data_IF_023935046865
#
_entry.id   IF_023935046865
#
_cell.length_a   1.000
_cell.length_b   1.000
_cell.length_c   1.000
_cell.angle_alpha   90.00
_cell.angle_beta   90.00
_cell.angle_gamma   90.00
#
_symmetry.space_group_name_H-M   'P 1'
#
loop_
_entity.id
_entity.type
_entity.pdbx_description
1 polymer ?
#
# COMPACT_ATOMS: atom_id res chain seq x y z
N UNK A 1 1.26 13.63 -10.72
CA UNK A 1 0.51 12.63 -10.17
C UNK A 1 1.72 11.39 -9.37
N UNK A 2 1.79 10.78 -10.16
CA UNK A 2 3.24 9.84 -9.52
C UNK A 2 4.36 10.34 -9.58
N UNK A 3 4.87 11.48 -10.28
CA UNK A 3 6.42 11.78 -10.29
C UNK A 3 6.97 11.88 -8.81
N UNK A 4 5.82 11.94 -7.96
CA UNK A 4 6.63 12.27 -6.41
C UNK A 4 6.58 11.24 -5.56
N UNK A 5 5.95 9.77 -6.74
CA UNK A 5 6.10 8.41 -5.68
C UNK A 5 7.97 7.69 -6.54
N UNK A 6 8.53 7.28 -5.62
CA UNK A 6 9.27 5.60 -5.74
C UNK A 6 8.73 4.77 -5.46
N UNK A 7 9.08 3.54 -6.53
CA UNK A 7 8.30 2.06 -5.88
C UNK A 7 9.81 1.67 -5.81
N UNK A 8 10.15 0.85 -4.77
CA UNK A 8 11.63 0.10 -4.12
C UNK A 8 11.07 -0.96 -4.57
N UNK A 9 10.19 -1.91 -4.02
CA UNK A 9 9.85 -3.56 -4.00
C UNK A 9 8.83 -3.65 -3.56
N UNK A 10 8.37 -5.02 -4.29
CA UNK A 10 6.66 -5.01 -3.41
C UNK A 10 5.79 -3.98 -3.30
N UNK A 11 5.14 -3.64 -1.85
CA UNK A 11 4.39 -2.74 -1.71
C UNK A 11 5.20 -1.10 -1.10
N UNK A 12 6.54 -1.37 -1.26
CA UNK A 12 7.47 -0.54 -0.63
C UNK A 12 7.33 0.78 -1.64
N UNK A 13 6.56 1.88 -0.97
CA UNK A 13 6.71 2.88 -1.33
C UNK A 13 7.03 4.63 -0.78
N UNK A 14 8.11 5.32 -1.39
CA UNK A 14 7.63 6.58 -0.65
C UNK A 14 7.34 7.40 -1.62
N UNK A 15 7.19 8.44 -1.11
CA UNK A 15 6.03 10.22 -1.33
C UNK A 15 7.35 11.06 -1.20
N UNK A 16 7.48 11.96 -1.60
CA UNK A 16 8.25 13.34 -1.82
C UNK A 16 7.58 14.37 -2.04
N UNK A 17 7.12 15.27 -1.58
CA UNK A 17 6.31 16.79 -2.03
C UNK A 17 5.99 17.72 -0.80
N UNK A 18 5.67 18.88 -1.13
CA UNK A 18 5.49 19.87 -0.05
C UNK A 18 6.34 19.82 1.23
N UNK A 19 7.68 19.31 0.82
CA UNK A 19 8.36 19.45 1.84
C UNK A 19 8.44 18.14 3.06
N UNK A 20 7.26 17.32 2.63
CA UNK A 20 7.12 15.98 3.30
C UNK A 20 7.70 14.55 3.10
N UNK A 21 8.54 13.30 3.74
CA UNK A 21 8.86 12.24 3.10
C UNK A 21 7.55 11.44 3.71
N UNK A 22 7.05 10.68 3.01
CA UNK A 22 6.33 9.76 3.63
C UNK A 22 7.23 8.40 3.16
N UNK A 23 6.65 7.61 3.41
CA UNK A 23 7.10 5.87 3.58
C UNK A 23 5.63 5.26 3.59
N UNK A 24 5.54 4.64 2.48
CA UNK A 24 4.28 3.43 2.99
C UNK A 24 5.01 1.80 2.62
N UNK A 25 4.71 0.64 3.91
CA UNK A 25 5.12 -0.20 3.42
C UNK A 25 7.01 -0.57 3.59
N UNK A 26 7.80 0.53 4.18
CA UNK A 26 9.17 0.26 4.04
C UNK A 26 9.74 -0.96 3.76
N UNK A 27 10.05 -1.95 2.85
CA UNK A 27 10.81 -2.76 2.98
C UNK A 27 12.09 -2.92 1.79
N UNK A 28 13.23 -3.02 2.14
CA UNK A 28 14.52 -3.05 1.59
C UNK A 28 14.66 -1.80 0.94
N UNK A 29 13.83 -0.73 1.21
CA UNK A 29 14.30 1.13 0.97
C UNK A 29 15.82 0.93 0.77
N UNK A 30 16.49 1.47 -0.46
CA UNK A 30 17.37 1.95 -1.04
C UNK A 30 18.06 3.44 -0.70
N UNK A 31 17.29 4.50 0.08
CA UNK A 31 17.62 5.66 0.10
C UNK A 31 17.63 5.80 2.02
N UNK A 32 18.29 7.02 2.19
CA UNK A 32 18.59 7.38 3.90
C UNK A 32 17.54 8.36 3.99
N UNK A 33 16.87 9.24 3.25
CA UNK A 33 16.04 9.57 3.44
C UNK A 33 14.99 9.88 4.82
N UNK A 34 15.52 10.60 5.90
CA UNK A 34 14.12 10.67 7.00
C UNK A 34 13.03 10.43 6.90
N UNK A 35 12.15 9.96 7.27
CA UNK A 35 10.81 9.83 7.20
C UNK A 35 10.12 10.95 8.23
N UNK A 36 9.31 11.77 7.93
CA UNK A 36 8.29 12.88 8.41
C UNK A 36 7.13 11.95 8.86
N UNK A 37 6.43 10.56 8.04
CA UNK A 37 5.65 9.67 8.02
C UNK A 37 5.99 8.74 7.49
N UNK A 38 5.45 7.24 8.66
CA UNK A 38 5.35 5.83 7.74
C UNK A 38 4.33 5.05 8.00
N UNK A 39 3.49 5.21 6.93
CA UNK A 39 2.30 4.51 7.30
C UNK A 39 2.63 2.82 6.90
N UNK A 40 1.96 1.85 7.83
CA UNK A 40 2.19 0.57 7.65
C UNK A 40 1.14 -0.13 7.68
N UNK A 41 1.35 -0.97 6.78
CA UNK A 41 -0.48 -1.99 6.56
C UNK A 41 -0.84 -2.74 7.53
N UNK A 42 0.11 -3.95 7.28
CA UNK A 42 0.06 -5.10 8.01
C UNK A 42 1.55 -5.51 8.62
N UNK A 43 1.51 -6.81 9.49
CA UNK A 43 2.77 -7.08 10.18
C UNK A 43 3.48 -8.12 9.05
N UNK A 44 3.45 -8.12 7.90
CA UNK A 44 4.13 -9.32 7.19
C UNK A 44 5.42 -8.67 6.89
N UNK A 45 6.88 -9.47 6.44
CA UNK A 45 7.97 -8.78 6.84
C UNK A 45 8.16 -8.03 5.77
N UNK A 46 7.87 -8.00 4.63
CA UNK A 46 7.92 -7.69 3.16
C UNK A 46 6.98 -6.05 3.75
N UNK A 47 6.42 -6.18 4.46
CA UNK A 47 5.54 -4.33 4.56
C UNK A 47 5.97 -3.69 5.98
N UNK A 48 6.54 -4.97 6.94
CA UNK A 48 7.05 -4.34 8.00
C UNK A 48 8.21 -4.64 8.84
N UNK A 49 9.33 -3.95 7.85
CA UNK A 49 10.86 -4.06 7.63
C UNK A 49 11.03 -3.34 9.37
N UNK A 50 11.80 -4.15 10.69
CA UNK A 50 12.50 -2.89 11.62
C UNK A 50 13.21 -2.45 11.10
N UNK A 51 14.51 -3.41 10.28
CA UNK A 51 15.71 -2.61 10.16
C UNK A 51 15.48 -0.99 9.10
N UNK A 52 14.71 -1.28 7.88
CA UNK A 52 13.98 0.04 7.48
C UNK A 52 13.36 0.94 8.45
N UNK A 53 12.37 0.42 9.62
CA UNK A 53 12.02 1.44 10.44
C UNK A 53 13.08 2.34 11.00
N UNK A 54 13.93 1.65 11.40
CA UNK A 54 14.82 1.94 12.64
C UNK A 54 16.19 3.37 12.00
N UNK A 55 16.17 2.72 10.27
CA UNK A 55 16.98 3.62 9.39
C UNK A 55 16.19 5.05 9.09
N UNK A 56 15.10 4.66 8.84
CA UNK A 56 14.48 5.81 8.39
C UNK A 56 13.57 6.50 9.89
N UNK A 57 13.21 6.14 10.79
CA UNK A 57 12.72 7.50 11.86
C UNK A 57 13.68 8.04 12.43
N UNK A 58 13.15 9.09 12.94
CA UNK A 58 13.93 10.31 13.68
C UNK A 58 12.96 10.57 15.08
N UNK A 59 13.43 11.18 15.62
CA UNK A 59 12.53 11.51 17.01
C UNK A 59 11.51 12.68 16.60
N UNK A 60 11.23 13.06 15.35
CA UNK A 60 10.39 13.68 14.61
C UNK A 60 9.05 12.68 14.07
N UNK A 61 9.76 11.61 13.29
CA UNK A 61 8.88 10.80 12.40
C UNK A 61 7.27 10.46 13.23
N UNK A 62 6.61 10.28 12.52
CA UNK A 62 4.84 10.00 13.33
C UNK A 62 5.11 8.60 12.58
N UNK A 63 4.19 7.39 13.01
CA UNK A 63 4.46 5.87 12.43
C UNK A 63 2.83 5.65 13.02
N UNK A 64 1.98 5.67 11.91
CA UNK A 64 0.87 5.05 11.55
C UNK A 64 0.96 3.43 11.57
N UNK A 65 0.11 2.90 12.17
CA UNK A 65 0.33 1.38 12.07
C UNK A 65 -1.15 0.30 12.66
N UNK A 66 -1.58 -0.68 11.98
CA UNK A 66 -2.25 -1.31 13.04
C UNK A 66 -2.02 -1.60 14.55
N UNK A 67 -3.15 -2.01 14.66
CA UNK A 67 -3.07 -2.18 16.37
C UNK A 67 -2.02 -2.87 17.14
N UNK A 68 -1.18 -4.45 16.05
CA UNK A 68 -0.69 -5.55 16.92
C UNK A 68 0.33 -4.60 16.71
N UNK A 69 0.85 -4.22 15.03
CA UNK A 69 2.38 -3.53 15.08
C UNK A 69 2.79 -2.28 15.73
N UNK A 70 1.80 -1.55 16.18
CA UNK A 70 2.11 -0.19 17.01
C UNK A 70 1.95 -0.49 18.74
N UNK A 71 1.68 -1.76 19.10
CA UNK A 71 1.83 -2.72 20.23
C UNK A 71 3.37 -2.79 20.46
N UNK A 72 3.78 -2.75 19.41
CA UNK A 72 5.68 -3.47 19.20
C UNK A 72 6.61 -2.13 19.36
N UNK A 73 5.97 -0.79 18.67
CA UNK A 73 6.60 0.31 18.70
C UNK A 73 7.02 1.39 19.67
N UNK A 74 7.98 1.88 19.71
CA UNK A 74 8.16 3.12 20.52
C UNK A 74 8.02 4.47 19.99
N UNK A 75 8.18 5.94 20.68
CA UNK A 75 7.92 6.83 19.98
C UNK A 75 6.68 7.60 19.76
N UNK A 76 6.66 8.39 18.30
CA UNK A 76 5.47 9.07 17.89
C UNK A 76 4.40 8.06 17.09
N UNK A 77 3.88 6.91 18.00
CA UNK A 77 3.04 5.64 17.45
C UNK A 77 1.60 6.13 17.29
N UNK A 78 1.06 6.23 16.22
CA UNK A 78 -0.70 6.00 16.01
C UNK A 78 -1.07 4.78 15.96
N UNK A 79 -2.00 4.19 16.62
CA UNK A 79 -2.35 2.78 16.18
C UNK A 79 -3.43 3.12 16.02
N UNK A 80 -4.22 2.70 14.75
CA UNK A 80 -5.50 2.46 13.71
C UNK A 80 -6.07 0.99 13.87
N UNK A 81 -6.82 1.50 13.37
CA UNK A 81 -8.08 0.04 12.83
C UNK A 81 -9.00 0.59 11.60
N UNK A 82 -9.26 -0.44 11.10
CA UNK A 82 -10.41 0.02 10.19
C UNK A 82 -11.49 0.96 9.87
N UNK A 83 -11.66 2.23 9.11
CA UNK A 83 -12.36 3.46 9.10
C UNK A 83 -12.56 4.36 9.48
N UNK A 84 -11.12 4.55 10.66
CA UNK A 84 -10.69 5.35 11.08
C UNK A 84 -10.64 6.71 10.23
N UNK A 85 -10.25 7.86 10.68
CA UNK A 85 -10.05 9.06 10.00
C UNK A 85 -9.49 9.68 11.10
N UNK A 86 -8.11 10.12 10.41
CA UNK A 86 -6.93 11.27 10.97
C UNK A 86 -5.90 11.71 10.31
N UNK A 87 -5.29 12.89 11.09
CA UNK A 87 -4.05 13.74 10.28
C UNK A 87 -3.20 13.30 11.34
N UNK A 88 -1.76 12.99 10.48
CA UNK A 88 -0.81 12.51 10.49
C UNK A 88 0.83 13.44 9.70
N UNK A 89 1.64 14.15 10.43
CA UNK A 89 2.08 15.01 9.88
C UNK A 89 1.62 16.23 8.81
N UNK A 90 0.86 15.94 9.38
CA UNK A 90 0.20 17.58 8.17
C UNK A 90 -0.62 16.73 7.06
N UNK A 91 -0.62 15.09 7.13
CA UNK A 91 -1.64 14.57 6.11
C UNK A 91 -2.86 13.69 6.82
N UNK A 92 -3.88 14.34 6.06
CA UNK A 92 -5.04 13.59 6.00
C UNK A 92 -5.84 12.17 5.59
N UNK A 93 -5.37 11.11 6.46
CA UNK A 93 -5.42 9.68 6.24
C UNK A 93 -6.95 9.17 6.61
N UNK A 94 -7.25 8.05 5.95
CA UNK A 94 -8.31 7.25 5.88
C UNK A 94 -8.00 5.48 6.49
N UNK A 95 -8.38 5.17 7.12
CA UNK A 95 -7.75 3.38 7.57
C UNK A 95 -9.19 2.94 6.28
N UNK A 96 -8.98 1.86 5.68
CA UNK A 96 -9.44 0.85 5.33
C UNK A 96 -9.62 -0.36 5.35
N UNK A 97 -10.25 -2.00 5.54
CA UNK A 97 -9.92 -2.60 5.94
C UNK A 97 -9.49 -3.56 4.77
N UNK A 98 -8.40 -4.16 4.97
CA UNK A 98 -7.34 -4.94 3.70
C UNK A 98 -7.53 -6.43 4.77
N UNK A 99 -8.33 -7.39 4.03
CA UNK A 99 -8.29 -9.16 4.39
C UNK A 99 -8.50 -9.93 3.28
N UNK A 100 -8.35 -11.16 3.28
CA UNK A 100 -8.64 -11.70 2.89
C UNK A 100 -10.07 -12.65 3.01
N UNK A 101 -10.47 -12.93 1.66
CA UNK A 101 -12.39 -13.94 1.45
C UNK A 101 -12.12 -15.21 1.21
N UNK A 102 -10.96 -15.13 0.04
CA UNK A 102 -10.78 -16.53 -0.99
C UNK A 102 -10.26 -17.57 0.85
N UNK A 103 -10.98 -18.89 0.27
CA UNK A 103 -10.55 -19.93 1.37
C UNK A 103 -9.19 -20.35 0.99
N UNK A 104 -8.54 -20.42 -0.09
CA UNK A 104 -7.15 -20.85 -0.37
C UNK A 104 -6.28 -19.68 0.82
N UNK A 105 -6.46 -18.81 0.86
CA UNK A 105 -5.80 -17.79 1.26
C UNK A 105 -6.29 -17.10 2.50
N UNK A 106 -7.09 -17.38 3.07
CA UNK A 106 -8.12 -16.93 4.42
C UNK A 106 -7.06 -16.33 5.46
N UNK A 107 -6.25 -17.32 5.99
CA UNK A 107 -5.07 -16.98 6.86
C UNK A 107 -3.86 -16.46 6.73
N UNK A 108 -3.70 -16.02 5.30
CA UNK A 108 -2.82 -14.74 5.14
C UNK A 108 -2.76 -13.39 6.09
N UNK A 109 -4.10 -13.22 5.50
CA UNK A 109 -4.80 -12.02 6.13
C UNK A 109 -6.00 -12.11 6.50
N UNK A 110 -6.33 -12.65 7.92
CA UNK A 110 -7.53 -12.68 8.73
C UNK A 110 -8.17 -11.70 8.74
N UNK A 111 -9.47 -11.32 8.46
CA UNK A 111 -9.84 -10.09 9.15
C UNK A 111 -9.91 -9.94 10.15
N UNK A 112 -9.85 -10.62 11.26
CA UNK A 112 -9.98 -10.50 13.23
C UNK A 112 -8.51 -9.64 13.03
N UNK A 113 -7.16 -9.56 12.41
CA UNK A 113 -6.16 -8.99 12.80
C UNK A 113 -6.62 -7.28 12.36
N UNK A 114 -6.95 -6.71 12.20
CA UNK A 114 -7.55 -5.56 11.78
C UNK A 114 -6.60 -4.79 11.21
N UNK A 115 -6.25 -5.36 9.66
CA UNK A 115 -5.33 -4.86 8.91
C UNK A 115 -5.75 -4.40 8.15
N UNK A 116 -5.02 -3.04 7.34
CA UNK A 116 -5.63 -2.15 6.70
C UNK A 116 -4.70 -1.29 5.39
N UNK A 117 -5.44 -0.95 4.19
CA UNK A 117 -5.24 -0.26 3.48
C UNK A 117 -5.25 1.17 3.92
N UNK A 118 -5.15 2.87 2.82
CA UNK A 118 -5.36 3.75 3.15
C UNK A 118 -5.38 4.58 2.47
N UNK A 119 -6.26 5.45 2.57
CA UNK A 119 -6.81 6.92 1.61
C UNK A 119 -5.60 7.94 2.14
N UNK A 120 -5.64 7.98 1.01
CA UNK A 120 -4.08 9.70 1.90
C UNK A 120 -4.50 10.99 0.67
N UNK A 121 -4.13 12.26 1.21
CA UNK A 121 -4.40 13.10 0.81
C UNK A 121 -3.20 13.33 0.95
N UNK A 122 -2.54 13.80 -0.73
CA UNK A 122 -1.02 14.49 -0.80
C UNK A 122 -1.33 15.32 -1.70
N UNK A 123 -1.23 16.69 -1.56
CA UNK A 123 -0.73 17.94 -2.56
C UNK A 123 -1.91 18.15 -3.11
N UNK A 124 -3.22 17.93 -2.78
CA UNK A 124 -4.42 18.03 -3.34
C UNK A 124 -5.09 16.80 -4.22
N UNK A 125 -4.25 15.59 -3.95
CA UNK A 125 -4.69 14.79 -4.57
C UNK A 125 -4.71 13.34 -3.72
N UNK A 126 -5.86 12.75 -4.23
CA UNK A 126 -6.12 11.53 -3.48
C UNK A 126 -5.26 9.70 -3.99
N UNK A 127 -5.19 9.08 -2.75
CA UNK A 127 -4.55 7.75 -3.54
C UNK A 127 -4.58 6.76 -2.55
N UNK A 128 -5.22 5.93 -3.13
CA UNK A 128 -5.51 4.62 -2.34
C UNK A 128 -4.76 3.45 -2.49
N UNK A 129 -3.74 3.23 -0.99
CA UNK A 129 -2.96 1.85 -1.44
C UNK A 129 -3.87 1.00 -0.44
N UNK A 130 -3.78 -0.09 -1.22
CA UNK A 130 -4.41 -1.14 -0.91
C UNK A 130 -4.34 -2.29 0.47
N UNK A 131 -2.62 -1.70 0.55
CA UNK A 131 -2.28 -3.26 1.25
C UNK A 131 -2.54 -3.82 0.76
N UNK A 132 -2.19 -4.97 1.55
CA UNK A 132 -2.66 -7.14 0.78
C UNK A 132 -4.03 -7.40 1.52
N UNK A 133 -4.95 -7.37 0.29
CA UNK A 133 -6.32 -7.33 0.19
C UNK A 133 -6.77 -8.44 -0.80
N UNK A 134 -8.08 -9.11 -1.02
CA UNK A 134 -8.96 -9.80 -1.67
C UNK A 134 -9.65 -8.51 -2.58
N UNK A 135 -10.05 -8.67 -2.95
CA UNK A 135 -11.42 -8.06 -3.87
C UNK A 135 -12.83 -8.00 -2.75
N UNK A 136 -12.78 -6.69 -2.34
CA UNK A 136 -14.01 -6.65 -1.22
C UNK A 136 -15.28 -5.97 -1.80
N UNK A 137 -16.36 -6.17 -1.19
CA UNK A 137 -17.44 -5.43 -1.83
C UNK A 137 -17.17 -4.20 -1.53
N UNK A 138 -17.05 -2.98 -0.26
CA UNK A 138 -16.60 -2.37 0.29
C UNK A 138 -15.55 -1.87 0.16
N UNK A 139 -14.32 -2.10 -1.36
CA UNK A 139 -13.42 -1.37 -1.57
C UNK A 139 -13.96 -0.94 -3.31
N UNK A 140 -15.06 -1.07 -3.62
CA UNK A 140 -15.46 -0.28 -4.49
C UNK A 140 -16.24 0.44 -4.54
N UNK A 141 -16.65 0.76 -3.09
CA UNK A 141 -17.09 2.53 -3.19
C UNK A 141 -16.50 3.54 -2.36
N UNK A 142 -14.47 3.05 -2.62
CA UNK A 142 -13.37 4.00 -2.79
C UNK A 142 -13.78 4.95 -3.71
N UNK A 143 -13.37 6.18 -3.78
CA UNK A 143 -13.48 7.50 -4.78
C UNK A 143 -12.28 7.83 -4.61
N UNK A 144 -11.05 7.13 -5.27
CA UNK A 144 -10.31 8.25 -5.47
C UNK A 144 -9.17 8.50 -6.83
N UNK A 145 -8.40 9.04 -6.78
CA UNK A 145 -7.75 9.52 -8.40
C UNK A 145 -6.51 8.16 -8.59
N UNK A 146 -5.88 8.08 -7.64
CA UNK A 146 -4.82 6.88 -7.82
C UNK A 146 -5.40 5.99 -6.99
N UNK A 147 -4.99 4.56 -7.33
CA UNK A 147 -5.03 3.05 -6.76
C UNK A 147 -4.29 2.75 -7.02
N UNK A 148 -3.52 1.92 -5.97
CA UNK A 148 -2.32 0.78 -5.81
C UNK A 148 -2.51 -0.06 -5.36
N UNK A 149 -3.14 -1.25 -6.42
CA UNK A 149 -3.48 -2.42 -6.33
C UNK A 149 -2.64 -3.63 -6.11
N UNK A 150 -2.54 -4.29 -5.45
CA UNK A 150 -1.75 -5.67 -5.36
C UNK A 150 -2.22 -6.65 -6.51
N UNK A 151 -1.41 -7.37 -6.94
CA UNK A 151 -1.99 -8.09 -8.23
C UNK A 151 -1.25 -9.74 -8.61
N UNK A 152 -0.18 -9.71 -7.74
CA UNK A 152 0.68 -10.85 -7.70
C UNK A 152 0.01 -12.39 -7.51
N UNK A 153 -1.49 -12.36 -7.39
CA UNK A 153 -1.91 -13.74 -6.42
C UNK A 153 -1.35 -14.17 -5.40
N UNK A 154 -1.85 -15.40 -5.10
CA UNK A 154 -1.11 -16.38 -4.08
C UNK A 154 -1.64 -16.06 -2.82
N UNK A 155 -1.15 -14.44 -2.08
CA UNK A 155 -1.94 -13.95 -1.11
C UNK A 155 -2.96 -13.00 -1.42
N UNK A 156 -2.53 -12.54 -2.30
CA UNK A 156 -3.66 -11.38 -2.67
C UNK A 156 -4.69 -11.22 -3.32
N UNK A 157 -5.23 -10.90 -4.56
CA UNK A 157 -5.94 -10.39 -5.77
C UNK A 157 -4.64 -10.94 -6.69
N UNK A 158 -5.09 -11.32 -7.59
CA UNK A 158 -4.32 -12.00 -8.89
C UNK A 158 -4.55 -10.44 -9.93
N UNK A 159 -4.28 -10.47 -11.08
CA UNK A 159 -4.38 -9.27 -11.97
C UNK A 159 -5.83 -9.14 -12.37
N UNK A 160 -6.39 -10.25 -12.67
CA UNK A 160 -7.64 -10.21 -13.27
C UNK A 160 -8.78 -9.77 -11.58
N UNK A 161 -8.22 -10.40 -10.41
CA UNK A 161 -9.48 -9.70 -9.28
C UNK A 161 -9.39 -8.18 -9.24
N UNK A 162 -8.31 -7.92 -9.56
CA UNK A 162 -7.36 -6.45 -9.07
C UNK A 162 -8.40 -5.42 -10.24
N UNK A 163 -8.39 -6.19 -11.59
CA UNK A 163 -8.88 -5.26 -12.38
C UNK A 163 -10.08 -5.28 -12.24
N UNK A 164 -10.74 -6.73 -12.04
CA UNK A 164 -12.21 -6.29 -11.61
C UNK A 164 -12.73 -5.36 -10.27
N UNK A 165 -11.40 -5.26 -9.65
CA UNK A 165 -11.33 -4.46 -8.32
C UNK A 165 -11.55 -3.17 -9.06
N UNK A 166 -10.64 -2.86 -9.72
CA UNK A 166 -10.44 -1.43 -10.56
C UNK A 166 -11.40 -0.59 -11.55
N UNK A 167 -12.08 -1.57 -12.46
CA UNK A 167 -13.26 -1.02 -13.16
C UNK A 167 -14.78 -0.89 -12.19
N UNK A 168 -14.66 -1.47 -10.74
CA UNK A 168 -15.73 -1.44 -10.24
C UNK A 168 -15.62 -0.15 -9.06
N UNK A 169 -14.69 0.19 -8.88
CA UNK A 169 -13.86 1.44 -7.84
C UNK A 169 -13.83 2.26 -8.56
N UNK A 170 -13.76 2.41 -9.99
CA UNK A 170 -13.23 3.83 -11.04
C UNK A 170 -12.07 4.97 -11.04
N UNK A 171 -11.11 4.50 -10.56
CA UNK A 171 -9.82 5.27 -10.09
C UNK A 171 -9.60 6.11 -11.37
N UNK A 172 -9.18 7.49 -11.42
CA UNK A 172 -8.79 7.91 -12.34
C UNK A 172 -7.25 7.55 -12.81
N UNK A 173 -6.54 7.19 -11.71
CA UNK A 173 -5.92 5.90 -12.39
C UNK A 173 -5.30 4.38 -11.76
N UNK A 174 -5.06 3.21 -12.23
CA UNK A 174 -4.37 2.11 -10.80
C UNK A 174 -3.15 2.20 -11.17
N UNK A 175 -2.44 1.81 -10.21
CA UNK A 175 -1.05 1.52 -10.09
C UNK A 175 -1.15 -0.17 -9.80
N UNK A 176 -0.55 -1.53 -10.81
CA UNK A 176 -0.47 -2.29 -10.11
C UNK A 176 1.08 -2.29 -8.98
N UNK A 177 0.78 -3.26 -7.80
CA UNK A 177 1.76 -3.23 -7.03
C UNK A 177 2.10 -5.14 -6.77
N UNK A 178 2.89 -4.96 -5.24
CA UNK A 178 2.80 -6.93 -4.84
C UNK A 178 3.16 -7.46 -6.03
N UNK A 179 3.94 -7.86 -6.71
CA UNK A 179 4.41 -8.32 -7.86
C UNK A 179 5.98 -8.67 -8.38
N UNK A 180 6.19 -9.80 -8.67
CA UNK A 180 7.41 -9.93 -9.40
C UNK A 180 8.73 -10.14 -9.13
N UNK A 181 8.35 -10.17 -7.28
CA UNK A 181 9.28 -10.07 -6.11
C UNK A 181 9.09 -11.47 -5.48
N UNK A 182 8.85 -11.77 -4.33
CA UNK A 182 7.96 -12.77 -3.58
C UNK A 182 6.69 -13.51 -3.95
N UNK A 183 5.75 -12.75 -4.86
CA UNK A 183 4.97 -13.22 -5.76
C UNK A 183 4.59 -12.82 -6.96
N UNK A 184 3.66 -13.11 -7.93
CA UNK A 184 3.56 -13.26 -9.09
C UNK A 184 4.90 -12.69 -10.03
N UNK A 185 4.92 -12.62 -11.14
CA UNK A 185 5.79 -12.11 -12.31
C UNK A 185 5.35 -10.72 -12.77
N UNK A 186 7.05 -10.59 -13.42
CA UNK A 186 7.11 -9.03 -13.98
C UNK A 186 5.99 -8.72 -15.40
N UNK A 187 5.13 -9.90 -15.96
CA UNK A 187 4.48 -9.98 -16.99
C UNK A 187 2.98 -9.61 -16.39
N UNK A 188 2.66 -9.84 -15.00
CA UNK A 188 1.62 -9.94 -14.43
C UNK A 188 0.91 -8.10 -14.35
N UNK A 189 2.14 -7.31 -14.48
CA UNK A 189 1.46 -5.49 -15.14
C UNK A 189 0.63 -5.85 -16.50
N UNK A 190 1.28 -6.21 -17.84
CA UNK A 190 0.65 -6.34 -18.78
C UNK A 190 -1.02 -6.42 -18.48
N UNK A 191 -0.77 -7.77 -18.52
CA UNK A 191 -1.92 -8.72 -17.68
C UNK A 191 -2.92 -7.84 -17.11
N UNK A 192 -2.70 -7.46 -16.05
CA UNK A 192 -3.99 -6.37 -15.24
C UNK A 192 -4.19 -5.02 -16.27
N UNK A 193 -3.15 -4.39 -17.01
CA UNK A 193 -3.36 -3.42 -17.63
C UNK A 193 -4.63 -3.66 -18.76
N UNK A 194 -4.32 -4.74 -19.37
CA UNK A 194 -4.99 -5.41 -20.56
C UNK A 194 -6.83 -5.42 -20.08
N UNK A 195 -6.92 -6.11 -18.82
CA UNK A 195 -7.97 -6.38 -18.30
C UNK A 195 -8.56 -5.61 -17.41
N UNK A 196 -7.86 -4.29 -17.12
CA UNK A 196 -8.45 -3.49 -16.32
C UNK A 196 -9.67 -2.03 -17.13
N UNK A 197 -9.38 -2.23 -18.69
CA UNK A 197 -10.25 -1.48 -19.36
C UNK A 197 -11.04 -1.22 -18.97
N UNK A 198 -11.56 -0.15 -19.25
CA UNK A 198 -11.31 0.91 -19.54
C UNK A 198 -10.63 2.13 -18.56
N UNK A 199 -10.03 1.62 -17.38
CA UNK A 199 -9.73 2.08 -16.63
C UNK A 199 -8.04 2.05 -16.87
N UNK A 200 -7.24 3.41 -16.84
CA UNK A 200 -6.36 3.85 -16.66
C UNK A 200 -5.03 3.40 -16.20
N UNK A 201 -4.34 2.26 -16.39
CA UNK A 201 -3.14 1.70 -16.07
C UNK A 201 -2.03 2.42 -16.47
N UNK A 202 -1.02 2.67 -14.83
CA UNK A 202 0.73 3.24 -15.08
C UNK A 202 1.37 2.11 -14.16
N UNK A 203 2.26 1.44 -14.67
CA UNK A 203 3.41 0.74 -13.65
C UNK A 203 4.00 1.52 -13.87
N UNK A 204 5.09 1.56 -12.24
CA UNK A 204 6.15 2.06 -12.24
C UNK A 204 7.32 1.45 -12.02
N UNK A 205 8.38 1.85 -12.17
CA UNK A 205 9.50 1.25 -12.48
C UNK A 205 10.36 0.80 -11.08
N UNK A 206 10.42 -0.21 -10.66
CA UNK A 206 10.98 -0.93 -9.16
C UNK A 206 12.26 -0.34 -8.86
N UNK A 207 12.80 0.32 -7.84
CA UNK A 207 14.45 0.08 -7.69
C UNK A 207 14.91 -0.72 -8.01
N UNK A 208 14.46 -1.84 -6.98
CA UNK A 208 15.08 -3.07 -6.99
C UNK A 208 14.58 -3.70 -8.68
N UNK A 209 15.20 -4.84 -9.14
CA UNK A 209 14.57 -5.48 -10.40
C UNK A 209 13.98 -6.68 -10.11
N UNK A 210 12.94 -6.33 -11.22
CA UNK A 210 12.28 -7.87 -10.52
C UNK A 210 13.17 -9.42 -10.44
N UNK A 211 12.40 -10.06 -9.65
CA UNK A 211 13.42 -11.41 -9.12
C UNK A 211 12.95 -12.60 -9.54
N UNK A 212 11.31 -12.45 -10.23
CA UNK A 212 10.16 -13.74 -10.89
C UNK A 212 9.55 -13.29 -12.20
#
# INVERSE_FOLDING_TARGET
MLESFTWFKQSAYRWQGGGLTLYIDPWEVTTEDPADLIVLTHAHFDHYSKPDLERLTTSKTVVVAPRDIAAELTGNVIAVAPGESLEAAGVHLETVPAYNVVEERLEAHPKANGWVGYLLRLNGHTYYHAGDTDHLPELEAIRTEVAFLPIGGTYTMDHKEAAELARAMKPGLAVPMHYGFVVGSANDAAQFAAEAAPVVVRTLNPVHPFEL
#
